data_IF_194376387602
#
_entry.id   IF_194376387602
#
_cell.length_a   1.000
_cell.length_b   1.000
_cell.length_c   1.000
_cell.angle_alpha   90.00
_cell.angle_beta   90.00
_cell.angle_gamma   90.00
#
_symmetry.space_group_name_H-M   'P 1'
#
loop_
_entity.id
_entity.type
_entity.pdbx_description
1 polymer ?
#
# COMPACT_ATOMS: atom_id res chain seq x y z
N UNK A 1 30.78 -3.42 5.99
CA UNK A 1 30.15 -4.12 6.93
C UNK A 1 28.87 -3.21 7.58
N UNK A 2 27.96 -2.86 6.40
CA UNK A 2 26.79 -1.99 7.31
C UNK A 2 25.24 -2.16 6.00
N UNK A 3 25.16 -3.41 6.21
CA UNK A 3 24.60 -3.72 4.68
C UNK A 3 23.34 -4.35 5.52
N UNK A 4 23.55 -5.50 6.81
CA UNK A 4 22.59 -6.32 7.32
C UNK A 4 21.59 -5.35 8.21
N UNK A 5 21.92 -4.27 9.02
CA UNK A 5 20.76 -3.09 9.55
C UNK A 5 19.95 -2.68 8.59
N UNK A 6 20.54 -1.87 7.51
CA UNK A 6 19.55 -1.57 6.57
C UNK A 6 18.59 -2.43 6.00
N UNK A 7 19.15 -3.77 5.16
CA UNK A 7 17.86 -4.50 5.16
C UNK A 7 17.38 -5.12 6.10
N UNK A 8 17.25 -5.45 6.95
CA UNK A 8 16.35 -5.41 8.13
C UNK A 8 15.17 -4.54 8.18
N UNK A 9 15.73 -3.01 7.96
CA UNK A 9 14.25 -2.33 8.07
C UNK A 9 13.75 -1.76 6.88
N UNK A 10 14.68 -1.97 5.64
CA UNK A 10 13.67 -2.12 4.51
C UNK A 10 12.70 -3.45 4.66
N UNK A 11 12.88 -4.80 4.79
CA UNK A 11 12.47 -5.76 5.19
C UNK A 11 11.28 -5.40 5.81
N UNK A 12 11.54 -4.98 7.28
CA UNK A 12 10.71 -4.58 8.17
C UNK A 12 9.44 -3.84 7.94
N UNK A 13 10.03 -2.62 6.65
CA UNK A 13 8.90 -1.65 6.26
C UNK A 13 8.14 -2.01 4.94
N UNK A 14 8.67 -3.14 4.15
CA UNK A 14 8.23 -4.21 2.86
C UNK A 14 6.52 -4.81 3.83
N UNK A 15 7.57 -5.73 4.65
CA UNK A 15 6.12 -6.66 5.78
C UNK A 15 4.95 -5.67 5.76
N UNK A 16 5.01 -4.30 6.73
CA UNK A 16 4.49 -3.04 7.19
C UNK A 16 3.54 -3.11 6.02
N UNK A 17 4.16 -2.49 4.82
CA UNK A 17 3.16 -2.05 3.39
C UNK A 17 2.24 -3.32 3.29
N UNK A 18 2.79 -4.43 3.01
CA UNK A 18 2.33 -5.56 2.51
C UNK A 18 0.81 -5.79 3.65
N UNK A 19 1.20 -5.56 4.86
CA UNK A 19 -0.13 -6.21 5.71
C UNK A 19 -0.65 -4.59 5.63
N UNK A 20 -0.58 -3.40 5.30
CA UNK A 20 -1.52 -2.25 5.08
C UNK A 20 -2.25 -2.28 3.96
N UNK A 21 -1.23 -2.89 2.75
CA UNK A 21 -2.03 -3.71 1.38
C UNK A 21 -3.42 -4.60 1.79
N UNK A 22 -3.05 -5.61 2.31
CA UNK A 22 -3.84 -6.65 2.82
C UNK A 22 -5.38 -6.01 3.59
N UNK A 23 -4.89 -4.86 4.31
CA UNK A 23 -5.78 -4.48 4.94
C UNK A 23 -6.56 -3.77 4.12
N UNK A 24 -6.08 -2.70 3.36
CA UNK A 24 -7.12 -2.08 2.30
C UNK A 24 -7.34 -2.83 1.35
N UNK A 25 -6.76 -3.75 0.53
CA UNK A 25 -7.19 -4.75 0.17
C UNK A 25 -8.84 -5.46 0.65
N UNK A 26 -8.70 -6.09 1.89
CA UNK A 26 -10.23 -6.73 2.12
C UNK A 26 -11.27 -5.31 2.16
N UNK A 27 -10.61 -4.13 2.89
CA UNK A 27 -11.70 -2.98 2.84
C UNK A 27 -12.78 -2.50 1.61
N UNK A 28 -11.66 -3.11 0.58
CA UNK A 28 -12.31 -2.51 -0.89
C UNK A 28 -13.99 -3.20 -0.95
N UNK A 29 -13.93 -4.86 -1.33
CA UNK A 29 -15.44 -4.93 -1.23
C UNK A 29 -15.64 -5.11 -0.23
N UNK A 30 -15.51 -4.63 1.51
CA UNK A 30 -16.20 -4.54 2.65
C UNK A 30 -17.17 -3.51 2.22
N UNK A 31 -16.58 -2.11 1.62
CA UNK A 31 -17.05 -0.79 1.66
C UNK A 31 -17.46 -0.54 0.41
N UNK A 32 -17.03 -0.94 -0.29
CA UNK A 32 -17.35 -0.43 -2.16
C UNK A 32 -18.15 -2.00 -2.95
N UNK A 33 -18.60 -2.96 -2.13
CA UNK A 33 -19.12 -4.14 -3.01
C UNK A 33 -20.47 -3.69 -3.66
N UNK A 34 -21.23 -2.20 -3.27
CA UNK A 34 -22.32 -1.86 -3.96
C UNK A 34 -22.28 -0.55 -5.09
N UNK A 35 -20.64 0.23 -4.71
CA UNK A 35 -20.40 1.01 -5.59
C UNK A 35 -20.61 1.16 -7.46
N UNK A 36 -20.80 -0.04 -7.73
CA UNK A 36 -20.93 -0.32 -9.65
C UNK A 36 -20.12 -0.31 -10.11
N UNK A 37 -19.93 -0.53 -11.55
CA UNK A 37 -18.92 -0.79 -12.40
C UNK A 37 -18.13 0.61 -12.78
N UNK A 38 -16.80 0.88 -12.67
CA UNK A 38 -16.35 1.62 -13.03
C UNK A 38 -15.40 1.35 -14.02
N UNK A 39 -15.29 1.95 -15.92
CA UNK A 39 -14.57 1.58 -16.64
C UNK A 39 -14.90 -0.14 -17.42
N UNK A 40 -15.71 -0.95 -16.78
CA UNK A 40 -15.78 -2.35 -17.23
C UNK A 40 -15.30 -3.10 -15.74
N UNK A 41 -14.80 -2.43 -14.71
CA UNK A 41 -14.57 -3.28 -13.50
C UNK A 41 -14.88 -2.89 -12.15
N UNK A 42 -15.01 -3.53 -10.80
CA UNK A 42 -16.03 -2.83 -9.68
C UNK A 42 -15.41 -1.88 -8.98
N UNK A 43 -15.41 -0.65 -8.43
CA UNK A 43 -14.85 0.55 -8.27
C UNK A 43 -14.20 -0.18 -7.21
N UNK A 44 -14.06 -1.08 -6.21
CA UNK A 44 -13.07 -1.86 -5.22
C UNK A 44 -12.15 -1.94 -5.93
N UNK A 45 -12.09 -2.64 -7.08
CA UNK A 45 -10.99 -3.34 -7.75
C UNK A 45 -9.94 -1.97 -8.42
N UNK A 46 -10.70 -0.98 -8.61
CA UNK A 46 -9.35 0.33 -9.07
C UNK A 46 -8.95 0.60 -7.60
N UNK A 47 -9.61 0.90 -6.38
CA UNK A 47 -9.30 1.47 -5.42
C UNK A 47 -8.52 0.42 -4.77
N UNK A 48 -8.19 -0.97 -4.38
CA UNK A 48 -7.28 -1.78 -4.37
C UNK A 48 -5.93 -2.22 -4.67
N UNK A 49 -6.14 -2.02 -6.22
CA UNK A 49 -5.35 -2.74 -7.32
C UNK A 49 -4.60 -1.20 -7.41
N UNK A 50 -4.67 0.02 -7.62
CA UNK A 50 -4.62 0.93 -8.28
C UNK A 50 -3.77 2.26 -7.00
N UNK A 51 -4.82 2.85 -6.34
CA UNK A 51 -4.88 3.37 -5.42
C UNK A 51 -4.50 3.33 -4.21
N UNK A 52 -4.46 1.91 -4.05
CA UNK A 52 -3.51 1.18 -2.62
C UNK A 52 -2.70 1.46 -2.67
N UNK A 53 -1.71 0.41 -3.82
CA UNK A 53 -0.21 0.63 -3.65
C UNK A 53 0.38 1.98 -4.68
N UNK A 54 -0.37 2.75 -4.83
CA UNK A 54 0.36 4.06 -5.22
C UNK A 54 0.15 4.51 -3.69
N UNK A 55 -0.96 4.43 -3.28
CA UNK A 55 -1.10 5.58 -1.74
C UNK A 55 0.29 5.31 -1.08
N UNK A 56 0.70 3.83 -0.69
CA UNK A 56 1.61 2.61 0.23
C UNK A 56 2.73 3.17 -0.87
N UNK A 57 3.33 3.40 -1.76
CA UNK A 57 4.69 3.55 -2.51
C UNK A 57 4.80 5.60 -2.14
N UNK A 58 3.94 6.11 -2.05
CA UNK A 58 3.76 7.88 -1.50
C UNK A 58 4.24 7.41 -0.09
N UNK A 59 3.32 6.70 0.87
CA UNK A 59 3.94 6.76 2.18
C UNK A 59 5.00 6.45 2.28
N UNK A 60 5.50 5.10 1.76
CA UNK A 60 6.78 4.66 1.68
C UNK A 60 8.20 5.85 1.28
N UNK A 61 7.72 6.10 0.72
CA UNK A 61 8.26 7.98 0.06
C UNK A 61 8.91 9.03 0.85
N UNK A 62 7.46 9.68 1.55
CA UNK A 62 7.63 10.57 2.20
C UNK A 62 8.29 9.42 4.12
N UNK A 63 8.05 8.66 4.27
CA UNK A 63 8.61 7.79 5.53
C UNK A 63 10.12 7.90 5.63
N UNK A 64 10.92 7.72 4.03
CA UNK A 64 11.95 7.30 3.80
C UNK A 64 12.86 8.69 3.16
N UNK A 65 12.12 9.59 2.62
CA UNK A 65 12.53 11.01 2.32
C UNK A 65 12.21 11.83 3.60
N UNK A 66 11.77 11.74 4.64
CA UNK A 66 11.44 12.57 5.79
C UNK A 66 12.75 11.69 7.07
N UNK A 67 13.45 10.94 6.50
CA UNK A 67 14.50 10.56 7.37
C UNK A 67 15.74 11.12 7.09
N UNK A 68 15.78 11.69 5.73
CA UNK A 68 17.17 13.14 5.62
C UNK A 68 16.96 14.26 5.80
N UNK A 69 15.82 14.74 6.93
CA UNK A 69 15.89 16.06 7.46
C UNK A 69 16.51 16.23 8.63
#
# INVERSE_FOLDING_TARGET
MMDNKLAGRLAAAALVLTLLYFVLWLCGPLFFANAGLWLGLPAWFWLSCVAAPVVLLILLFIWMGGTRG
#
